data_IF_800760619241
#
_entry.id   IF_800760619241
#
_cell.length_a   1.000
_cell.length_b   1.000
_cell.length_c   1.000
_cell.angle_alpha   90.00
_cell.angle_beta   90.00
_cell.angle_gamma   90.00
#
_symmetry.space_group_name_H-M   'P 1'
#
loop_
_entity.id
_entity.type
_entity.pdbx_description
1 polymer ?
#
# COMPACT_ATOMS: atom_id res chain seq x y z
N UNK A 1 -7.40 -26.13 -19.26
CA UNK A 1 -5.92 -26.37 -18.68
C UNK A 1 -5.36 -25.17 -19.96
N UNK A 2 -5.70 -25.33 -21.05
CA UNK A 2 -4.68 -23.73 -21.68
C UNK A 2 -5.37 -22.78 -21.89
N UNK A 3 -6.48 -22.60 -21.97
CA UNK A 3 -7.33 -21.41 -21.79
C UNK A 3 -7.27 -20.65 -20.41
N UNK A 4 -7.38 -21.48 -19.03
CA UNK A 4 -7.28 -20.83 -17.78
C UNK A 4 -5.68 -20.14 -17.40
N UNK A 5 -4.51 -21.34 -18.34
CA UNK A 5 -3.56 -20.84 -18.11
C UNK A 5 -3.35 -19.38 -19.32
N UNK A 6 -3.67 -19.19 -20.05
CA UNK A 6 -4.01 -18.20 -20.63
C UNK A 6 -4.87 -16.96 -19.92
N UNK A 7 -5.57 -17.19 -19.27
CA UNK A 7 -6.12 -15.93 -18.32
C UNK A 7 -5.31 -15.47 -17.48
N UNK A 8 -4.78 -16.78 -16.52
CA UNK A 8 -3.71 -16.08 -15.82
C UNK A 8 -2.46 -15.49 -16.36
N UNK A 9 -1.77 -15.56 -17.13
CA UNK A 9 -0.77 -14.76 -17.89
C UNK A 9 -1.29 -13.12 -18.26
N UNK A 10 -2.37 -13.06 -18.01
CA UNK A 10 -2.74 -11.62 -18.39
C UNK A 10 -3.03 -10.63 -17.20
N UNK A 11 -3.45 -11.21 -16.16
CA UNK A 11 -3.36 -10.31 -14.81
C UNK A 11 -2.24 -10.02 -13.85
N UNK A 12 -1.34 -11.15 -14.01
CA UNK A 12 -0.16 -10.97 -13.14
C UNK A 12 0.37 -9.38 -13.05
N UNK A 13 0.38 -8.27 -13.66
CA UNK A 13 0.83 -7.05 -13.88
C UNK A 13 -0.17 -6.30 -13.05
N UNK A 14 -1.17 -6.45 -12.83
CA UNK A 14 -2.68 -6.18 -12.32
C UNK A 14 -1.91 -6.34 -10.65
N UNK A 15 -2.15 -7.55 -10.80
CA UNK A 15 -1.51 -8.43 -8.90
C UNK A 15 -0.40 -7.60 -8.79
N UNK A 16 0.62 -7.61 -9.41
CA UNK A 16 1.77 -7.22 -8.75
C UNK A 16 2.03 -5.76 -8.58
N UNK A 17 0.93 -5.10 -9.24
CA UNK A 17 0.65 -3.34 -8.71
C UNK A 17 0.52 -3.36 -7.50
N UNK A 18 -1.27 -3.81 -7.43
CA UNK A 18 -1.58 -4.18 -5.57
C UNK A 18 -0.58 -4.80 -4.85
N UNK A 19 -0.40 -5.68 -5.11
CA UNK A 19 0.41 -6.19 -3.74
C UNK A 19 1.51 -5.45 -3.91
N UNK A 20 2.60 -4.69 -5.12
CA UNK A 20 3.58 -3.44 -4.60
C UNK A 20 2.99 -2.77 -4.06
N UNK A 21 1.96 -2.26 -4.35
CA UNK A 21 1.49 -1.31 -3.49
C UNK A 21 1.19 -1.36 -2.59
N UNK A 22 0.48 -2.32 -1.81
CA UNK A 22 0.71 -2.77 -0.16
C UNK A 22 1.79 -2.83 0.46
N UNK A 23 2.93 -3.31 -0.53
CA UNK A 23 3.99 -3.92 0.40
C UNK A 23 4.57 -2.45 0.39
N UNK A 24 4.76 -1.65 -0.25
CA UNK A 24 5.13 -0.08 -0.08
C UNK A 24 4.81 0.48 1.41
N UNK A 25 3.48 0.27 1.47
CA UNK A 25 2.82 1.07 2.80
C UNK A 25 3.10 0.03 3.73
N UNK A 26 3.26 -0.94 3.51
CA UNK A 26 3.07 -1.69 5.00
C UNK A 26 5.16 -0.98 5.47
N UNK A 27 6.14 -1.63 4.74
CA UNK A 27 7.35 -1.11 4.78
C UNK A 27 7.29 0.56 5.44
N UNK A 28 6.97 1.41 4.54
CA UNK A 28 6.64 2.83 5.04
C UNK A 28 6.22 2.68 6.49
N UNK A 29 5.40 2.05 6.88
CA UNK A 29 4.59 2.16 8.22
C UNK A 29 5.60 1.33 9.23
N UNK A 30 6.48 0.18 8.90
CA UNK A 30 7.43 0.08 9.88
C UNK A 30 8.53 0.72 9.83
N UNK A 31 8.88 1.06 8.65
CA UNK A 31 10.02 2.88 9.13
C UNK A 31 9.76 3.78 9.70
N UNK A 32 8.66 4.39 9.88
CA UNK A 32 8.12 5.08 10.41
C UNK A 32 7.77 4.73 11.75
N UNK A 33 7.54 3.62 12.25
CA UNK A 33 7.59 2.91 13.73
C UNK A 33 8.71 2.97 14.19
N UNK A 34 9.82 2.42 13.38
CA UNK A 34 11.01 2.39 14.13
C UNK A 34 11.72 3.87 14.34
N UNK A 35 11.64 4.69 13.51
CA UNK A 35 12.41 6.17 13.29
C UNK A 35 11.71 6.65 14.50
N UNK A 36 10.37 6.56 14.85
CA UNK A 36 9.50 6.95 16.42
C UNK A 36 10.19 6.75 17.60
N UNK A 37 10.90 5.42 17.51
CA UNK A 37 11.18 4.88 18.60
C UNK A 37 12.63 4.94 18.46
N UNK A 38 13.26 5.13 17.33
CA UNK A 38 14.75 4.84 17.80
C UNK A 38 15.18 6.58 18.28
N UNK A 39 14.38 7.92 17.53
CA UNK A 39 14.50 8.82 17.87
C UNK A 39 14.33 9.41 19.06
N UNK A 40 13.27 8.70 19.88
CA UNK A 40 12.82 8.71 20.96
C UNK A 40 13.78 7.89 22.01
N UNK A 41 14.63 6.97 21.71
CA UNK A 41 15.57 6.26 22.19
C UNK A 41 17.27 6.98 22.06
N UNK A 42 17.34 7.57 21.38
CA UNK A 42 18.55 8.58 20.93
C UNK A 42 19.08 9.49 21.79
N UNK A 43 20.38 9.18 22.26
CA UNK A 43 21.13 10.05 22.87
C UNK A 43 22.50 10.18 22.10
N UNK A 44 23.18 11.44 22.32
CA UNK A 44 24.67 11.14 21.51
C UNK A 44 25.59 11.06 22.60
N UNK A 45 25.16 11.31 24.07
CA UNK A 45 26.15 11.15 25.20
C UNK A 45 25.54 9.83 25.77
N UNK A 46 24.96 8.83 25.29
CA UNK A 46 24.00 7.78 25.84
C UNK A 46 25.61 6.52 25.99
N UNK A 47 25.31 5.64 25.95
CA UNK A 47 25.79 4.44 25.78
C UNK A 47 25.77 4.14 24.30
N UNK A 48 26.83 3.12 24.08
CA UNK A 48 26.94 2.68 22.63
C UNK A 48 25.75 2.36 21.68
N UNK A 49 24.55 1.99 22.16
CA UNK A 49 23.54 1.25 21.35
C UNK A 49 22.64 2.35 21.23
N UNK A 50 22.44 3.77 22.32
CA UNK A 50 22.04 5.41 22.16
C UNK A 50 22.54 5.70 20.87
N UNK A 51 23.57 6.04 21.33
CA UNK A 51 24.43 6.46 19.83
C UNK A 51 24.69 5.99 18.83
N UNK A 52 24.72 4.56 18.63
CA UNK A 52 23.91 4.07 17.31
C UNK A 52 22.39 4.59 16.77
N UNK A 53 21.59 4.70 18.01
CA UNK A 53 20.32 5.09 17.24
C UNK A 53 20.45 6.68 16.75
N UNK A 54 20.62 7.30 17.68
CA UNK A 54 21.48 8.88 17.43
C UNK A 54 21.93 9.04 16.31
N UNK A 55 22.82 8.20 15.65
CA UNK A 55 23.54 8.54 14.85
C UNK A 55 22.56 8.00 13.46
N UNK A 56 21.42 6.84 13.76
CA UNK A 56 20.28 6.44 12.54
C UNK A 56 19.82 7.32 12.52
N UNK A 57 19.41 8.61 13.25
CA UNK A 57 18.10 9.24 12.90
C UNK A 57 18.68 10.56 13.01
N UNK A 58 19.74 10.95 13.16
CA UNK A 58 20.84 12.06 12.54
C UNK A 58 22.04 11.81 12.26
N UNK A 59 21.59 11.33 10.56
CA UNK A 59 23.02 11.30 9.52
C UNK A 59 22.47 11.85 8.34
N UNK A 60 23.30 12.05 7.21
CA UNK A 60 23.29 12.91 6.14
C UNK A 60 22.21 12.02 5.55
N UNK A 61 21.76 10.72 5.20
CA UNK A 61 21.07 9.85 4.61
C UNK A 61 19.38 10.97 5.00
N UNK A 62 19.40 10.88 6.30
CA UNK A 62 18.31 11.31 7.05
C UNK A 62 18.33 12.74 6.99
N UNK A 63 19.26 13.40 6.19
CA UNK A 63 19.56 14.65 6.10
C UNK A 63 19.18 15.05 4.67
N UNK A 64 19.70 14.36 3.97
CA UNK A 64 19.38 14.29 2.49
C UNK A 64 17.54 13.63 2.15
N UNK A 65 17.02 12.73 3.06
CA UNK A 65 16.09 12.71 2.97
C UNK A 65 14.57 13.62 3.19
N UNK A 66 15.23 14.52 4.20
CA UNK A 66 14.33 15.52 4.96
C UNK A 66 14.74 16.89 3.86
N UNK A 67 16.23 17.03 3.31
CA UNK A 67 15.80 17.86 2.38
C UNK A 67 15.52 17.70 1.25
N UNK A 68 15.13 16.42 0.87
CA UNK A 68 14.38 16.33 -0.62
C UNK A 68 13.20 15.35 -0.02
N UNK A 69 12.43 14.85 1.06
CA UNK A 69 11.61 13.77 1.26
C UNK A 69 10.38 13.91 0.13
N UNK A 70 10.40 14.58 -0.74
CA UNK A 70 9.86 13.92 -1.68
C UNK A 70 10.52 13.11 -2.58
N UNK A 71 11.50 13.21 -3.14
CA UNK A 71 11.84 12.67 -4.61
C UNK A 71 12.87 11.47 -3.64
N UNK A 72 12.82 11.26 -2.32
CA UNK A 72 13.20 9.98 -1.50
C UNK A 72 11.82 9.03 -1.23
N UNK A 73 10.81 9.35 -1.28
CA UNK A 73 9.09 8.93 -1.32
C UNK A 73 8.86 8.46 -2.93
N UNK A 74 8.94 9.52 -4.03
CA UNK A 74 8.89 9.45 -5.41
C UNK A 74 9.82 7.97 -5.62
N UNK A 75 11.23 8.04 -5.06
CA UNK A 75 11.80 6.60 -5.57
C UNK A 75 11.30 5.40 -4.76
N UNK A 76 11.16 5.77 -3.48
CA UNK A 76 10.59 4.89 -2.99
C UNK A 76 9.25 3.44 -3.78
N UNK A 77 8.57 4.57 -4.07
CA UNK A 77 7.16 4.21 -5.08
C UNK A 77 8.01 3.71 -5.86
N UNK A 78 8.21 4.20 -6.82
CA UNK A 78 8.44 4.00 -8.26
C UNK A 78 9.43 2.67 -7.76
N UNK A 79 10.56 2.71 -7.52
CA UNK A 79 11.48 1.64 -7.24
C UNK A 79 10.68 0.09 -6.62
N UNK A 80 9.82 0.73 -5.77
CA UNK A 80 8.85 -0.48 -4.70
C UNK A 80 8.33 -1.20 -6.54
N UNK A 81 7.18 -0.53 -7.01
CA UNK A 81 6.33 -0.82 -7.98
C UNK A 81 7.16 -1.61 -9.07
N UNK A 82 8.92 -1.33 -9.94
CA UNK A 82 9.54 -1.75 -10.69
C UNK A 82 9.54 -2.80 -9.99
N UNK A 83 10.08 -3.17 -8.49
CA UNK A 83 10.74 -4.48 -7.70
C UNK A 83 9.65 -5.54 -7.66
N UNK A 84 8.18 -4.95 -7.42
CA UNK A 84 7.04 -5.94 -7.63
C UNK A 84 6.77 -6.23 -9.54
N UNK A 85 6.81 -5.43 -9.87
CA UNK A 85 6.29 -6.02 -11.55
C UNK A 85 7.94 -7.07 -11.76
N UNK A 86 8.82 -6.64 -11.63
CA UNK A 86 10.28 -8.02 -11.63
C UNK A 86 9.87 -8.90 -10.88
N UNK A 87 9.28 -8.73 -10.02
CA UNK A 87 8.65 -10.26 -8.52
C UNK A 87 7.97 -10.75 -9.55
N UNK A 88 6.63 -10.66 -9.97
CA UNK A 88 5.84 -10.84 -10.64
C UNK A 88 6.31 -11.61 -12.11
N UNK A 89 7.05 -11.51 -13.02
CA UNK A 89 7.57 -11.24 -14.11
C UNK A 89 8.66 -12.65 -13.87
N UNK A 90 9.77 -12.75 -12.95
CA UNK A 90 10.38 -13.97 -12.73
C UNK A 90 9.46 -14.88 -11.79
N UNK A 91 8.14 -15.03 -11.40
CA UNK A 91 7.60 -16.07 -10.72
C UNK A 91 6.86 -16.38 -11.81
N UNK A 92 6.55 -15.72 -12.85
CA UNK A 92 6.13 -16.51 -14.36
C UNK A 92 7.13 -16.91 -15.30
N UNK A 93 8.02 -16.41 -15.87
CA UNK A 93 9.39 -16.91 -16.17
C UNK A 93 10.40 -17.40 -15.53
N UNK A 94 10.25 -18.50 -14.88
CA UNK A 94 11.03 -18.80 -13.49
C UNK A 94 12.25 -19.62 -14.57
N UNK A 95 13.38 -18.90 -14.86
CA UNK A 95 14.49 -19.52 -15.01
C UNK A 95 15.09 -20.78 -13.96
N UNK A 96 15.52 -21.67 -14.43
CA UNK A 96 16.18 -22.73 -13.53
C UNK A 96 16.91 -22.02 -12.25
N UNK A 97 17.74 -21.15 -12.30
CA UNK A 97 18.49 -20.32 -11.51
C UNK A 97 17.56 -19.58 -10.46
N UNK A 98 16.70 -19.24 -11.26
CA UNK A 98 15.83 -18.07 -10.57
C UNK A 98 14.84 -19.07 -9.26
N UNK A 99 14.09 -20.54 -9.87
CA UNK A 99 13.45 -21.46 -9.35
C UNK A 99 14.43 -21.94 -7.97
N UNK A 100 15.52 -22.13 -8.21
CA UNK A 100 16.68 -22.34 -7.53
C UNK A 100 16.72 -21.23 -5.95
N UNK A 101 16.78 -20.45 -6.52
CA UNK A 101 16.95 -19.36 -5.63
C UNK A 101 15.90 -19.04 -4.93
N UNK A 102 14.97 -18.92 -5.30
CA UNK A 102 13.17 -18.13 -5.03
C UNK A 102 12.86 -19.67 -3.92
N UNK A 103 13.46 -20.77 -4.27
CA UNK A 103 12.41 -22.10 -4.27
C UNK A 103 11.56 -22.29 -4.27
N UNK A 104 10.30 -23.57 -3.78
CA UNK A 104 9.33 -23.89 -3.93
C UNK A 104 8.27 -23.40 -2.45
N UNK A 105 8.85 -22.41 -1.65
CA UNK A 105 8.20 -22.48 -0.63
C UNK A 105 6.94 -21.98 -0.14
N UNK A 106 6.26 -21.15 0.13
CA UNK A 106 4.90 -20.44 0.58
C UNK A 106 5.45 -19.13 0.31
N UNK A 107 4.60 -18.30 -0.56
CA UNK A 107 4.48 -17.01 -1.38
C UNK A 107 5.49 -15.88 -0.28
N UNK A 108 5.42 -15.75 0.80
CA UNK A 108 6.01 -15.19 1.60
C UNK A 108 7.49 -14.93 1.77
N UNK A 109 7.76 -16.53 1.85
CA UNK A 109 9.27 -17.10 1.90
C UNK A 109 9.93 -16.85 0.51
N UNK A 110 9.43 -16.87 -0.63
CA UNK A 110 9.76 -16.34 -2.13
C UNK A 110 9.76 -14.99 -2.01
N UNK A 111 9.05 -14.52 -1.56
CA UNK A 111 9.21 -13.20 -1.51
C UNK A 111 10.09 -12.05 -0.89
N UNK A 112 10.40 -12.93 0.53
CA UNK A 112 11.21 -12.89 1.45
C UNK A 112 12.79 -13.15 1.01
N UNK A 113 12.67 -14.12 0.31
CA UNK A 113 14.34 -14.52 -0.49
C UNK A 113 14.68 -13.24 -1.75
N UNK A 114 13.58 -12.81 -2.44
CA UNK A 114 13.18 -11.94 -3.40
C UNK A 114 13.80 -10.90 -3.16
N UNK A 115 13.51 -9.99 -1.96
CA UNK A 115 14.15 -8.94 -1.28
C UNK A 115 15.12 -8.85 -1.04
N UNK A 116 16.49 -9.49 -1.53
CA UNK A 116 17.50 -10.07 -0.75
C UNK A 116 18.36 -8.92 -2.00
N UNK A 117 17.83 -9.26 -3.35
CA UNK A 117 17.57 -8.52 -4.10
C UNK A 117 17.64 -6.93 -4.28
N UNK A 118 16.73 -6.32 -4.07
CA UNK A 118 16.47 -5.09 -3.75
C UNK A 118 17.37 -4.07 -2.24
N UNK A 119 17.73 -5.01 -1.34
CA UNK A 119 18.20 -4.85 -0.41
C UNK A 119 19.57 -4.70 -0.93
N UNK A 120 20.27 -5.19 -1.53
CA UNK A 120 22.06 -5.67 -2.16
C UNK A 120 22.21 -4.68 -2.80
N UNK A 121 21.02 -4.23 -4.02
CA UNK A 121 21.21 -3.03 -4.73
C UNK A 121 20.90 -1.76 -4.08
N UNK A 122 19.99 -1.68 -3.04
CA UNK A 122 19.90 -0.71 -1.64
C UNK A 122 21.15 0.01 -1.41
N UNK A 123 22.29 -1.08 -0.64
CA UNK A 123 23.42 -1.48 0.10
C UNK A 123 24.50 -0.64 -0.91
N UNK A 124 24.26 -1.55 -2.18
CA UNK A 124 25.87 -1.03 -3.40
C UNK A 124 25.66 0.01 -3.92
N UNK A 125 24.08 0.61 -4.58
CA UNK A 125 23.81 1.66 -5.23
C UNK A 125 23.36 2.44 -4.75
N UNK A 126 22.12 2.61 -3.66
CA UNK A 126 21.35 3.78 -3.54
C UNK A 126 22.63 4.36 -1.99
N UNK A 127 22.40 3.31 -1.55
CA UNK A 127 23.26 4.01 -0.06
C UNK A 127 24.52 5.18 -0.25
N UNK A 128 25.26 4.64 -1.46
CA UNK A 128 26.23 5.25 -2.22
C UNK A 128 26.02 6.58 -2.40
N UNK A 129 25.02 6.57 -3.66
CA UNK A 129 24.65 7.57 -4.04
C UNK A 129 23.88 8.65 -3.51
N UNK A 130 23.03 8.17 -2.07
CA UNK A 130 22.21 8.86 -1.45
C UNK A 130 23.47 9.59 -0.57
N UNK A 131 24.77 9.36 -0.34
CA UNK A 131 26.00 9.94 0.41
C UNK A 131 27.00 9.93 -0.41
N UNK A 132 27.23 10.31 -1.13
CA UNK A 132 28.27 10.99 -2.17
C UNK A 132 29.62 11.85 -1.19
N UNK A 133 30.49 10.93 -1.25
CA UNK A 133 31.95 11.02 -0.39
C UNK A 133 31.73 10.65 1.19
N UNK A 134 30.45 9.58 1.91
CA UNK A 134 30.25 9.31 3.37
C UNK A 134 30.12 8.07 3.34
N UNK A 135 30.78 6.79 3.09
CA UNK A 135 30.88 5.39 3.38
C UNK A 135 31.29 5.47 4.73
N UNK A 136 32.44 5.95 5.21
CA UNK A 136 32.81 6.12 6.90
C UNK A 136 31.73 6.49 7.49
N UNK A 137 30.90 7.46 7.14
CA UNK A 137 29.89 7.65 7.83
C UNK A 137 28.23 7.02 8.17
N UNK A 138 28.37 6.79 6.96
CA UNK A 138 26.93 5.58 6.86
C UNK A 138 27.00 4.74 7.73
N UNK A 139 28.64 4.19 8.52
CA UNK A 139 28.74 3.43 9.07
C UNK A 139 28.95 3.75 10.65
N UNK A 140 28.70 4.88 10.91
CA UNK A 140 28.70 5.78 12.31
C UNK A 140 27.70 5.16 13.04
N UNK A 141 26.85 4.81 12.36
CA UNK A 141 25.79 4.04 12.99
C UNK A 141 25.23 2.62 13.27
N UNK A 142 26.55 2.51 13.23
CA UNK A 142 27.14 0.75 12.75
C UNK A 142 26.45 -0.16 12.35
N UNK A 143 26.02 -1.57 12.87
CA UNK A 143 25.40 -2.55 11.84
C UNK A 143 24.13 -2.24 11.79
N UNK A 144 23.22 -0.96 12.21
CA UNK A 144 22.05 -0.59 12.62
C UNK A 144 21.30 -0.45 11.41
N UNK A 145 22.18 0.59 10.27
CA UNK A 145 21.74 1.02 9.15
C UNK A 145 21.45 -0.13 8.26
N UNK A 146 22.59 -1.34 7.75
CA UNK A 146 22.49 -2.51 6.58
C UNK A 146 21.29 -2.99 7.36
N UNK A 147 21.56 -3.23 8.67
CA UNK A 147 20.24 -4.13 9.51
C UNK A 147 19.21 -4.03 8.90
N UNK A 148 18.56 -2.23 9.73
CA UNK A 148 17.11 -2.02 9.35
C UNK A 148 16.89 -2.36 8.06
N UNK A 149 18.06 -1.63 7.11
CA UNK A 149 17.27 -1.76 6.01
C UNK A 149 16.68 -2.81 5.52
N UNK A 150 17.91 -4.15 5.89
CA UNK A 150 17.29 -5.71 5.60
C UNK A 150 15.90 -5.53 6.11
N UNK A 151 15.38 -5.78 7.32
CA UNK A 151 14.37 -5.86 7.76
C UNK A 151 12.97 -5.41 7.02
N UNK A 152 13.31 -3.81 6.41
CA UNK A 152 12.49 -3.30 5.93
C UNK A 152 12.04 -3.65 4.80
N UNK A 153 13.47 -4.38 3.57
CA UNK A 153 13.28 -5.01 2.82
C UNK A 153 12.40 -6.35 2.83
N UNK A 154 13.12 -7.11 3.90
CA UNK A 154 12.28 -8.48 3.96
C UNK A 154 10.84 -8.40 4.35
N UNK A 155 10.11 -7.53 5.06
CA UNK A 155 8.95 -6.62 5.16
C UNK A 155 8.42 -6.67 3.85
N UNK A 156 9.22 -5.69 2.93
CA UNK A 156 8.10 -5.83 1.92
C UNK A 156 8.11 -6.59 1.28
N UNK A 157 9.18 -7.64 0.98
CA UNK A 157 9.34 -9.19 0.35
C UNK A 157 8.24 -10.11 0.99
N UNK A 158 7.74 -9.72 2.08
CA UNK A 158 6.93 -10.88 2.39
C UNK A 158 5.27 -10.43 2.24
N UNK A 159 5.38 -9.15 2.39
CA UNK A 159 3.59 -8.89 1.77
C UNK A 159 3.62 -8.97 -0.07
N UNK A 160 4.66 -8.52 -0.60
CA UNK A 160 4.42 -8.67 -1.87
C UNK A 160 4.39 -10.16 -2.31
N UNK A 161 5.52 -11.11 -1.40
CA UNK A 161 4.92 -12.77 -1.97
C UNK A 161 3.87 -12.93 -1.47
N UNK A 162 3.37 -12.87 -0.65
CA UNK A 162 2.30 -13.26 0.21
C UNK A 162 0.84 -12.61 -0.29
N UNK A 163 0.73 -11.63 -1.34
CA UNK A 163 -0.40 -11.01 -1.91
C UNK A 163 -0.30 -11.57 -3.26
N UNK A 164 1.12 -11.73 -3.50
CA UNK A 164 0.88 -11.91 -5.13
C UNK A 164 0.94 -13.30 -5.35
N UNK A 165 1.11 -14.25 -4.06
CA UNK A 165 0.94 -15.40 -4.59
C UNK A 165 0.00 -16.28 -5.62
N UNK A 166 0.16 -16.86 -6.44
CA UNK A 166 -0.58 -16.87 -7.63
C UNK A 166 -1.52 -18.51 -7.04
N UNK A 167 -1.11 -19.20 -6.26
CA UNK A 167 -1.95 -20.20 -5.61
C UNK A 167 -3.25 -19.42 -4.68
N UNK A 168 -2.88 -18.10 -4.06
CA UNK A 168 -4.05 -17.44 -3.55
C UNK A 168 -5.78 -17.37 -3.93
N UNK A 169 -5.74 -17.55 -5.42
CA UNK A 169 -6.63 -17.94 -6.41
C UNK A 169 -7.21 -19.68 -6.39
N UNK A 170 -6.26 -20.52 -5.73
CA UNK A 170 -6.43 -21.80 -5.49
C UNK A 170 -7.58 -22.07 -4.61
N UNK A 171 -9.08 -22.30 -4.72
CA UNK A 171 -9.61 -22.77 -3.27
C UNK A 171 -8.92 -23.35 -2.34
N UNK A 172 -8.91 -22.49 -0.85
CA UNK A 172 -8.39 -23.03 -0.09
C UNK A 172 -8.77 -24.51 0.69
N UNK A 173 -10.06 -25.07 0.37
CA UNK A 173 -10.18 -26.47 0.42
C UNK A 173 -11.07 -26.98 -0.36
N UNK A 174 -11.10 -28.25 0.06
CA UNK A 174 -11.54 -29.29 -1.73
C UNK A 174 -13.35 -28.72 -1.76
N UNK A 175 -14.00 -27.89 -0.67
CA UNK A 175 -15.33 -27.67 -0.44
C UNK A 175 -15.47 -26.54 -1.26
N UNK A 176 -14.74 -25.34 -1.02
CA UNK A 176 -15.24 -24.58 -2.32
C UNK A 176 -15.09 -24.44 -3.70
N UNK A 177 -14.76 -25.76 -3.78
CA UNK A 177 -14.55 -25.88 -5.66
C UNK A 177 -16.26 -26.20 -5.78
N UNK A 178 -17.14 -25.65 -5.30
CA UNK A 178 -18.47 -26.19 -5.54
C UNK A 178 -19.07 -25.15 -5.95
N UNK A 179 -18.73 -23.81 -5.55
CA UNK A 179 -19.28 -22.43 -5.84
C UNK A 179 -18.24 -20.99 -6.76
N UNK A 180 -17.31 -21.47 -7.20
CA UNK A 180 -16.41 -20.58 -7.93
C UNK A 180 -17.59 -20.80 -9.31
N UNK A 181 -18.63 -20.18 -9.60
CA UNK A 181 -19.61 -19.66 -11.11
C UNK A 181 -17.99 -19.41 -11.97
N UNK A 182 -18.03 -19.26 -12.94
CA UNK A 182 -16.74 -18.36 -14.37
C UNK A 182 -17.49 -17.22 -14.28
N UNK A 183 -18.65 -16.59 -13.35
CA UNK A 183 -18.87 -15.16 -13.71
C UNK A 183 -18.11 -14.54 -12.88
N UNK A 184 -18.10 -15.30 -10.92
CA UNK A 184 -17.81 -14.54 -9.79
C UNK A 184 -15.92 -14.40 -10.25
N UNK A 185 -15.30 -15.57 -11.22
CA UNK A 185 -13.98 -15.14 -11.32
C UNK A 185 -13.64 -14.41 -11.97
N UNK A 186 -14.58 -13.94 -13.43
CA UNK A 186 -14.35 -12.95 -14.11
C UNK A 186 -14.93 -11.45 -13.81
N UNK A 187 -15.84 -11.82 -12.51
CA UNK A 187 -15.63 -10.47 -11.40
C UNK A 187 -14.46 -9.52 -11.00
N UNK A 188 -13.95 -10.78 -10.19
CA UNK A 188 -12.94 -10.32 -9.56
C UNK A 188 -11.66 -10.30 -10.07
N UNK A 189 -11.42 -10.46 -10.84
CA UNK A 189 -10.43 -10.24 -12.22
C UNK A 189 -10.22 -8.71 -12.65
N UNK A 190 -11.94 -8.53 -13.19
CA UNK A 190 -12.23 -7.47 -13.60
C UNK A 190 -11.96 -6.35 -12.51
N UNK A 191 -12.49 -6.79 -11.29
CA UNK A 191 -11.92 -5.89 -10.17
C UNK A 191 -10.81 -5.68 -9.56
N UNK A 192 -9.88 -6.28 -10.01
CA UNK A 192 -8.33 -6.81 -10.06
C UNK A 192 -8.07 -5.76 -10.94
N UNK A 193 -8.25 -5.60 -12.34
CA UNK A 193 -7.84 -5.37 -13.14
C UNK A 193 -8.01 -3.66 -12.74
N UNK A 194 -9.02 -3.22 -12.50
CA UNK A 194 -9.75 -1.80 -12.51
C UNK A 194 -8.81 -1.23 -11.09
N UNK A 195 -8.63 -1.87 -9.97
CA UNK A 195 -8.37 -1.69 -9.43
C UNK A 195 -6.80 -1.09 -9.43
N UNK A 196 -6.09 -1.98 -9.87
CA UNK A 196 -4.83 -1.91 -10.35
C UNK A 196 -4.53 -0.52 -11.46
N UNK A 197 -5.20 -0.78 -12.44
CA UNK A 197 -5.26 0.97 -12.84
C UNK A 197 -5.62 2.27 -12.40
N UNK A 198 -6.71 1.94 -11.46
CA UNK A 198 -7.55 2.75 -10.16
C UNK A 198 -5.79 3.29 -8.87
N UNK A 199 -4.79 2.35 -8.71
CA UNK A 199 -4.28 2.85 -7.85
C UNK A 199 -2.93 3.58 -8.99
N UNK A 200 -3.14 3.07 -9.86
CA UNK A 200 -2.13 4.18 -10.85
C UNK A 200 -2.47 5.19 -11.65
N UNK A 201 -3.57 5.44 -11.67
CA UNK A 201 -4.54 6.71 -12.13
C UNK A 201 -4.86 7.36 -10.93
N UNK A 202 -5.49 7.19 -9.94
CA UNK A 202 -5.30 7.79 -8.65
C UNK A 202 -3.80 8.36 -7.85
N UNK A 203 -2.89 7.39 -8.22
CA UNK A 203 -1.67 8.02 -7.85
C UNK A 203 -1.35 9.85 -8.84
N UNK A 204 -1.10 9.28 -9.97
CA UNK A 204 -1.07 10.67 -10.84
C UNK A 204 -2.07 11.62 -10.04
N UNK A 205 -3.31 11.41 -10.47
CA UNK A 205 -4.28 12.38 -10.01
C UNK A 205 -3.90 13.52 -8.34
N UNK A 206 -3.37 12.00 -7.53
CA UNK A 206 -3.16 12.47 -6.33
C UNK A 206 -2.54 13.58 -6.13
N UNK A 207 -1.43 13.08 -7.00
CA UNK A 207 -0.39 13.99 -7.07
C UNK A 207 -0.42 14.97 -7.76
N UNK A 208 -1.13 15.33 -8.63
CA UNK A 208 -1.54 16.98 -9.47
C UNK A 208 -2.56 17.55 -8.49
N UNK A 209 -2.97 16.74 -7.65
CA UNK A 209 -4.18 17.98 -6.41
C UNK A 209 -3.00 18.05 -5.50
N UNK A 210 -2.18 17.14 -5.25
CA UNK A 210 -1.32 17.47 -3.82
C UNK A 210 -0.14 19.25 -4.28
N UNK A 211 -0.19 18.96 -5.51
CA UNK A 211 1.04 20.04 -5.95
C UNK A 211 -0.21 21.15 -6.37
N UNK A 212 -1.27 21.34 -6.78
CA UNK A 212 -2.31 22.25 -6.79
C UNK A 212 -2.65 23.02 -5.29
N UNK A 213 -2.65 21.82 -4.13
CA UNK A 213 -3.09 22.22 -2.84
C UNK A 213 -1.69 23.43 -2.56
N UNK A 214 -0.32 22.45 -2.54
CA UNK A 214 0.89 23.41 -2.36
C UNK A 214 0.99 24.87 -2.86
N UNK A 215 0.27 24.56 -4.25
CA UNK A 215 0.10 26.40 -4.39
C UNK A 215 -0.86 27.49 -3.91
N UNK A 216 -2.14 26.80 -3.51
CA UNK A 216 -3.47 27.31 -2.73
C UNK A 216 -3.05 27.53 -1.47
N UNK A 217 -2.27 26.52 -0.42
CA UNK A 217 -2.17 26.83 1.03
C UNK A 217 -1.21 27.38 0.79
N UNK A 218 -1.14 28.80 1.80
CA UNK A 218 -0.34 29.02 2.34
C UNK A 218 0.97 27.71 2.93
N UNK A 219 2.36 27.96 2.89
CA UNK A 219 2.92 27.31 4.25
C UNK A 219 2.81 28.12 5.43
N UNK A 220 1.94 26.52 5.98
CA UNK A 220 1.96 26.65 7.18
C UNK A 220 3.00 27.14 8.19
N UNK A 221 4.28 26.69 7.71
CA UNK A 221 5.13 27.07 8.37
C UNK A 221 6.40 28.75 7.86
N UNK A 222 6.58 29.93 7.97
CA UNK A 222 7.11 30.74 7.65
C UNK A 222 8.47 30.19 6.69
N UNK A 223 9.33 29.44 7.41
CA UNK A 223 10.78 28.71 7.21
C UNK A 223 10.85 27.61 6.75
N UNK A 224 9.70 26.81 6.02
CA UNK A 224 9.86 25.77 5.26
C UNK A 224 9.85 26.35 3.54
N UNK A 225 10.82 25.81 3.02
CA UNK A 225 11.34 26.07 1.54
C UNK A 225 10.07 25.59 0.91
N UNK A 226 9.65 26.27 -0.23
CA UNK A 226 9.16 25.61 -1.00
C UNK A 226 8.77 24.62 -1.85
N UNK A 227 9.84 24.51 -1.88
CA UNK A 227 10.57 23.43 -2.98
C UNK A 227 10.01 21.95 -2.29
N UNK A 228 10.06 21.64 -0.67
CA UNK A 228 9.82 21.02 0.12
C UNK A 228 8.20 20.72 0.16
N UNK A 229 7.20 21.33 0.40
CA UNK A 229 5.90 21.92 0.73
C UNK A 229 5.21 21.14 -0.44
N UNK A 230 5.40 22.01 -1.68
CA UNK A 230 4.52 20.93 -3.04
C UNK A 230 5.00 19.58 -3.10
N UNK A 231 6.53 19.15 -3.13
CA UNK A 231 6.51 17.81 -3.54
C UNK A 231 6.08 17.08 -2.27
N UNK A 232 5.66 17.78 -1.01
CA UNK A 232 5.73 16.56 0.14
C UNK A 232 3.77 16.57 0.10
N UNK A 233 3.10 17.28 -0.13
CA UNK A 233 1.85 17.12 -0.41
C UNK A 233 1.56 16.69 -2.08
N UNK A 234 2.47 16.34 -2.89
CA UNK A 234 2.06 15.71 -4.14
C UNK A 234 2.12 13.93 -3.72
N UNK A 235 3.44 13.53 -2.88
CA UNK A 235 3.89 12.30 -2.29
C UNK A 235 2.76 11.79 -1.70
N UNK A 236 2.10 12.51 -0.27
CA UNK A 236 0.57 12.53 0.47
C UNK A 236 -0.40 12.27 -0.71
N UNK A 237 -0.22 13.31 -1.70
CA UNK A 237 -1.48 12.74 -3.02
C UNK A 237 -1.19 11.42 -3.51
N UNK A 238 0.20 11.17 -3.85
CA UNK A 238 0.29 9.54 -4.53
C UNK A 238 -0.16 8.74 -3.89
N UNK A 239 -0.33 8.63 -2.22
CA UNK A 239 -0.43 7.25 -1.65
C UNK A 239 -1.77 7.53 -1.36
N UNK A 240 -2.31 8.95 -1.03
CA UNK A 240 -3.78 8.89 -0.67
C UNK A 240 -4.52 8.65 -2.09
N UNK A 241 -4.26 9.47 -3.12
CA UNK A 241 -4.47 8.75 -4.49
C UNK A 241 -4.93 7.82 -5.05
N UNK A 242 -3.64 6.92 -4.75
CA UNK A 242 -3.29 5.54 -5.46
C UNK A 242 -4.40 4.75 -4.59
N UNK A 243 -4.35 4.87 -3.22
CA UNK A 243 -5.16 4.18 -1.99
C UNK A 243 -6.55 4.42 -2.50
N UNK A 244 -7.29 5.20 -2.95
CA UNK A 244 -8.63 5.43 -3.17
C UNK A 244 -9.00 5.03 -4.73
N UNK A 245 -7.62 5.39 -5.33
CA UNK A 245 -8.27 4.87 -7.01
C UNK A 245 -8.50 3.48 -6.72
N UNK A 246 -7.29 2.58 -5.46
CA UNK A 246 -7.62 1.08 -6.04
C UNK A 246 -9.08 0.86 -5.53
N UNK A 247 -9.47 1.64 -4.09
CA UNK A 247 -10.62 1.40 -3.83
C UNK A 247 -11.68 1.42 -4.96
N UNK A 248 -11.68 2.51 -5.75
CA UNK A 248 -12.75 2.85 -6.78
C UNK A 248 -12.60 2.29 -7.65
N UNK A 249 -11.40 1.70 -8.56
CA UNK A 249 -11.36 0.96 -9.44
C UNK A 249 -11.50 -0.23 -9.55
N UNK A 250 -11.81 -1.31 -8.52
CA UNK A 250 -11.62 -2.63 -7.35
C UNK A 250 -13.40 -2.52 -7.80
N UNK A 251 -14.19 -1.00 -7.66
CA UNK A 251 -15.78 -1.53 -7.34
C UNK A 251 -16.52 -0.83 -8.63
N UNK A 252 -15.62 0.03 -9.66
CA UNK A 252 -15.71 -0.14 -11.25
C UNK A 252 -15.71 -1.06 -12.04
N UNK A 253 -14.61 -1.87 -11.55
CA UNK A 253 -14.51 -3.28 -12.19
C UNK A 253 -15.39 -4.64 -11.76
N UNK A 254 -16.20 -4.49 -10.73
CA UNK A 254 -17.38 -5.26 -10.77
C UNK A 254 -18.62 -5.14 -11.70
N UNK A 255 -18.76 -6.45 -12.33
CA UNK A 255 -19.76 -6.72 -13.33
C UNK A 255 -21.29 -6.49 -12.41
N UNK A 256 -22.31 -5.21 -13.50
CA UNK A 256 -23.24 -4.99 -12.99
C UNK A 256 -23.67 -6.99 -12.87
N UNK A 257 -24.34 -6.54 -11.96
CA UNK A 257 -25.00 -7.98 -11.16
C UNK A 257 -26.21 -8.12 -12.41
N UNK A 258 -26.34 -8.88 -12.76
CA UNK A 258 -27.58 -9.40 -13.91
C UNK A 258 -28.79 -9.06 -13.18
N UNK A 259 -29.42 -8.20 -13.13
CA UNK A 259 -30.46 -7.51 -12.12
C UNK A 259 -31.76 -8.77 -12.50
N UNK A 260 -32.26 -9.24 -11.36
CA UNK A 260 -33.36 -10.29 -11.03
C UNK A 260 -34.55 -9.39 -12.04
N UNK A 261 -34.81 -10.25 -12.34
CA UNK A 261 -36.32 -9.62 -13.63
C UNK A 261 -37.41 -9.11 -12.18
N UNK A 262 -37.32 -9.35 -10.98
CA UNK A 262 -38.38 -8.79 -10.22
C UNK A 262 -37.48 -7.45 -10.01
N UNK A 263 -36.38 -7.38 -9.42
CA UNK A 263 -35.32 -5.68 -9.63
C UNK A 263 -35.54 -5.04 -10.93
N UNK A 264 -35.66 -5.76 -11.93
CA UNK A 264 -36.09 -4.38 -13.06
C UNK A 264 -37.40 -3.70 -13.09
N UNK A 265 -38.78 -5.01 -12.35
CA UNK A 265 -40.30 -4.58 -12.25
C UNK A 265 -39.98 -3.74 -10.78
N UNK A 266 -38.95 -3.54 -9.96
CA UNK A 266 -38.98 -3.09 -8.96
C UNK A 266 -38.64 -1.28 -9.67
N UNK A 267 -39.45 -0.12 -9.00
CA UNK A 267 -39.24 1.56 -8.95
C UNK A 267 -37.85 1.39 -8.77
N UNK A 268 -36.78 2.06 -9.51
CA UNK A 268 -35.32 1.86 -9.45
C UNK A 268 -35.22 2.66 -8.00
N UNK A 269 -34.37 2.12 -6.85
CA UNK A 269 -33.94 3.05 -5.68
C UNK A 269 -33.50 4.56 -5.91
N UNK A 270 -33.93 5.48 -5.93
CA UNK A 270 -33.52 6.54 -6.18
C UNK A 270 -32.15 7.00 -5.44
N UNK A 271 -31.92 6.21 -4.31
CA UNK A 271 -30.58 7.18 -3.58
C UNK A 271 -29.37 5.74 -4.22
N UNK A 272 -29.97 4.42 -4.70
CA UNK A 272 -28.59 4.05 -5.31
C UNK A 272 -28.50 4.54 -6.71
N UNK A 273 -29.24 5.08 -7.46
CA UNK A 273 -28.61 5.46 -8.92
C UNK A 273 -28.54 6.96 -9.24
N UNK A 274 -29.11 8.13 -8.21
CA UNK A 274 -28.85 9.37 -8.28
C UNK A 274 -28.05 9.95 -7.07
N UNK A 275 -27.90 9.74 -5.42
CA UNK A 275 -26.93 9.91 -4.47
C UNK A 275 -26.09 9.11 -4.23
N UNK A 276 -25.44 8.05 -3.98
CA UNK A 276 -24.20 7.07 -4.13
C UNK A 276 -23.48 8.28 -5.06
N UNK A 277 -23.31 7.72 -6.14
CA UNK A 277 -22.82 8.50 -7.45
C UNK A 277 -22.27 9.94 -7.09
N UNK A 278 -22.72 10.45 -6.51
CA UNK A 278 -22.86 11.90 -6.27
C UNK A 278 -22.04 12.35 -5.22
N UNK A 279 -22.36 11.71 -4.28
CA UNK A 279 -21.71 12.04 -3.08
C UNK A 279 -20.11 11.19 -2.72
N UNK A 280 -20.70 9.83 -3.75
CA UNK A 280 -18.90 9.25 -3.40
C UNK A 280 -17.87 9.62 -3.53
N UNK A 281 -17.34 10.63 -4.61
CA UNK A 281 -16.19 11.50 -5.44
C UNK A 281 -15.85 12.77 -4.31
N UNK A 282 -17.29 13.38 -3.99
CA UNK A 282 -16.71 14.44 -2.93
C UNK A 282 -16.47 13.94 -1.75
N UNK A 283 -16.79 12.63 -0.83
CA UNK A 283 -16.64 12.12 0.35
C UNK A 283 -15.02 12.04 -0.04
N UNK A 284 -14.93 11.17 -1.14
CA UNK A 284 -13.36 10.47 -1.35
C UNK A 284 -12.34 11.61 -1.20
N UNK A 285 -12.69 12.81 -2.11
CA UNK A 285 -11.39 13.97 -2.16
C UNK A 285 -11.38 14.11 -0.91
N UNK A 286 -12.89 14.78 -0.07
CA UNK A 286 -12.52 14.67 1.54
C UNK A 286 -11.32 13.99 2.39
N UNK A 287 -11.96 12.65 2.00
CA UNK A 287 -10.91 11.70 3.33
C UNK A 287 -9.38 11.75 2.48
N UNK A 288 -9.20 11.82 1.30
CA UNK A 288 -8.05 11.99 0.54
C UNK A 288 -7.21 13.09 1.28
N UNK A 289 -8.09 14.53 0.98
CA UNK A 289 -7.43 15.70 1.58
C UNK A 289 -7.38 15.65 3.09
N UNK A 290 -8.19 14.82 4.04
CA UNK A 290 -8.07 14.16 5.49
C UNK A 290 -6.34 13.58 5.54
N UNK A 291 -6.19 13.35 4.68
CA UNK A 291 -5.22 12.32 4.76
C UNK A 291 -4.14 12.89 4.25
N UNK A 292 -4.03 13.46 3.11
CA UNK A 292 -2.69 14.07 2.89
C UNK A 292 -2.33 15.06 3.31
N UNK A 293 -2.90 15.87 4.16
CA UNK A 293 -3.23 17.10 5.05
C UNK A 293 -2.27 16.34 6.69
N UNK A 294 -3.38 15.56 7.13
CA UNK A 294 -2.35 14.45 8.40
C UNK A 294 -1.45 14.11 8.15
N UNK A 295 -1.36 13.33 7.10
CA UNK A 295 0.32 12.76 6.70
C UNK A 295 1.61 14.24 6.18
N UNK A 296 0.87 14.77 5.47
CA UNK A 296 2.09 15.66 5.10
C UNK A 296 2.24 16.99 6.62
N UNK A 297 1.45 17.42 7.54
CA UNK A 297 1.24 18.29 8.49
C UNK A 297 2.34 16.86 9.54
N UNK A 298 2.15 15.79 9.55
CA UNK A 298 2.92 14.78 10.34
C UNK A 298 4.17 14.89 10.02
N UNK A 299 4.40 14.71 8.63
CA UNK A 299 5.95 14.48 8.07
C UNK A 299 6.40 16.27 8.20
N UNK A 300 5.95 16.77 8.06
CA UNK A 300 6.47 18.36 8.30
C UNK A 300 7.09 18.33 10.14
N UNK A 301 6.29 17.80 10.85
CA UNK A 301 6.54 17.82 12.28
C UNK A 301 7.62 16.86 12.53
N UNK A 302 7.85 15.74 11.93
CA UNK A 302 8.79 15.14 12.03
C UNK A 302 10.69 15.73 11.67
N UNK A 303 10.84 16.57 10.20
CA UNK A 303 11.56 17.37 10.04
C UNK A 303 11.88 18.67 10.91
N UNK A 304 11.21 18.96 11.91
CA UNK A 304 11.58 19.98 13.23
C UNK A 304 12.23 19.49 14.07
N UNK A 305 13.66 18.80 13.95
CA UNK A 305 14.75 18.61 15.05
C UNK A 305 14.72 19.65 16.38
N UNK A 306 13.97 20.47 16.49
CA UNK A 306 14.04 21.64 17.53
C UNK A 306 12.22 21.89 18.18
N UNK A 307 11.96 21.45 17.60
CA UNK A 307 10.30 21.71 18.34
C UNK A 307 10.04 20.63 19.93
N UNK A 308 10.31 20.59 20.68
CA UNK A 308 9.89 20.12 21.72
C UNK A 308 8.44 19.49 21.98
N UNK A 309 8.28 18.92 20.67
CA UNK A 309 6.72 18.00 20.73
C UNK A 309 7.30 16.82 21.00
N UNK A 310 7.58 16.87 22.34
CA UNK A 310 7.95 15.54 22.70
C UNK A 310 7.70 14.50 22.08
N UNK A 311 8.36 13.06 22.26
CA UNK A 311 7.33 11.50 21.65
C UNK A 311 6.42 11.06 21.76
N UNK A 312 5.85 11.64 23.13
CA UNK A 312 4.58 11.35 23.30
C UNK A 312 3.27 12.00 22.21
N UNK A 313 3.61 13.44 22.00
CA UNK A 313 2.58 14.16 20.66
C UNK A 313 2.33 13.10 19.71
N UNK A 314 3.68 12.85 18.86
CA UNK A 314 3.75 11.94 17.96
C UNK A 314 3.11 10.20 18.02
N UNK A 315 3.73 10.10 19.15
CA UNK A 315 3.09 8.67 19.67
C UNK A 315 1.80 8.71 19.71
N UNK A 316 0.66 9.80 20.19
CA UNK A 316 -0.53 10.07 20.27
C UNK A 316 -1.26 9.73 19.10
N UNK A 317 -0.68 10.93 17.97
CA UNK A 317 -1.16 10.40 16.45
C UNK A 317 -1.14 9.45 16.18
N UNK A 318 0.04 8.93 16.24
CA UNK A 318 0.47 6.92 15.33
C UNK A 318 -0.49 6.10 16.19
N UNK A 319 -0.68 5.93 17.24
CA UNK A 319 -1.66 5.17 18.25
C UNK A 319 -2.81 5.59 18.35
N UNK A 320 -3.64 6.50 17.43
CA UNK A 320 -4.87 7.04 16.95
C UNK A 320 -5.18 6.43 15.83
N UNK A 321 -4.30 6.54 14.78
CA UNK A 321 -4.10 6.24 13.30
C UNK A 321 -4.31 4.51 13.31
N UNK A 322 -3.19 4.13 14.19
CA UNK A 322 -3.72 2.43 14.39
C UNK A 322 -4.96 1.80 15.02
N UNK A 323 -5.27 2.72 15.70
CA UNK A 323 -6.56 2.17 16.53
C UNK A 323 -7.60 2.33 15.58
N UNK A 324 -7.57 3.58 14.97
CA UNK A 324 -8.90 3.82 13.70
C UNK A 324 -8.43 2.76 12.91
N UNK A 325 -7.39 2.35 12.03
CA UNK A 325 -7.43 1.48 11.48
C UNK A 325 -7.87 0.14 12.06
N UNK A 326 -7.02 -0.50 13.26
CA UNK A 326 -8.00 -1.66 14.21
C UNK A 326 -9.32 -1.64 14.05
N UNK A 327 -10.31 -0.51 14.81
CA UNK A 327 -11.55 -0.46 14.96
C UNK A 327 -12.35 -0.41 13.32
N UNK A 328 -11.90 0.44 12.28
CA UNK A 328 -12.37 0.21 10.91
C UNK A 328 -12.13 -1.50 10.12
N UNK A 329 -10.92 -2.23 10.73
CA UNK A 329 -11.02 -3.58 10.26
C UNK A 329 -12.12 -4.25 11.00
N UNK A 330 -11.74 -4.24 12.18
CA UNK A 330 -12.76 -5.34 13.52
C UNK A 330 -14.14 -4.72 12.59
N UNK A 331 -14.79 -3.90 12.31
CA UNK A 331 -15.95 -3.19 12.23
C UNK A 331 -16.61 -3.82 10.72
N UNK A 332 -15.51 -4.38 9.46
CA UNK A 332 -15.47 -5.07 8.74
C UNK A 332 -15.60 -6.18 8.88
N UNK A 333 -14.74 -6.69 9.53
CA UNK A 333 -15.05 -8.11 9.82
C UNK A 333 -16.23 -8.30 10.75
N UNK A 334 -16.78 -7.83 11.40
CA UNK A 334 -18.24 -7.99 12.35
C UNK A 334 -19.22 -8.14 10.94
N UNK A 335 -19.48 -7.15 10.42
CA UNK A 335 -20.55 -6.91 9.52
C UNK A 335 -20.06 -8.42 8.49
N UNK A 336 -18.88 -8.33 8.13
CA UNK A 336 -19.03 -9.60 7.36
C UNK A 336 -19.28 -10.69 7.50
N UNK A 337 -19.21 -11.25 9.03
CA UNK A 337 -19.63 -12.36 10.13
C UNK A 337 -20.95 -12.35 10.73
N UNK A 338 -21.57 -11.70 10.27
CA UNK A 338 -23.44 -11.17 11.04
C UNK A 338 -23.98 -12.29 10.81
N UNK A 339 -24.86 -13.20 11.30
CA UNK A 339 -24.76 -14.41 11.14
C UNK A 339 -26.48 -14.02 10.46
N UNK A 340 -26.92 -12.85 10.00
CA UNK A 340 -28.32 -12.83 9.16
C UNK A 340 -28.57 -12.79 7.64
N UNK A 341 -27.15 -12.46 7.31
CA UNK A 341 -26.93 -12.92 6.05
C UNK A 341 -27.48 -14.78 5.86
N UNK A 342 -28.34 -14.74 5.74
CA UNK A 342 -29.37 -15.87 5.39
C UNK A 342 -28.92 -15.91 3.78
N UNK A 343 -28.16 -16.82 3.31
CA UNK A 343 -28.38 -16.70 1.95
C UNK A 343 -29.91 -17.08 1.25
N UNK A 344 -30.08 -16.00 0.13
CA UNK A 344 -31.62 -16.25 -0.26
C UNK A 344 -31.75 -17.75 -0.64
N UNK A 345 -32.97 -18.33 0.28
CA UNK A 345 -32.80 -20.18 0.41
C UNK A 345 -33.25 -20.01 -1.27
N UNK A 346 -32.47 -21.07 -1.96
CA UNK A 346 -32.53 -21.57 -3.55
C UNK A 346 -33.53 -21.78 -3.18
N UNK A 347 -34.54 -22.55 -1.92
CA UNK A 347 -35.76 -23.07 -2.36
C UNK A 347 -37.01 -22.03 -2.92
N UNK A 348 -37.14 -20.57 -2.83
CA UNK A 348 -37.79 -19.93 -3.24
C UNK A 348 -37.84 -19.48 -4.85
N UNK A 349 -36.64 -20.12 -5.73
CA UNK A 349 -36.34 -19.79 -7.24
C UNK A 349 -37.02 -20.57 -7.96
N UNK A 350 -37.49 -22.25 -7.51
CA UNK A 350 -37.07 -23.65 -8.18
C UNK A 350 -38.43 -23.74 -8.39
N UNK A 351 -39.54 -22.98 -7.17
CA UNK A 351 -40.91 -23.87 -7.24
C UNK A 351 -42.09 -22.91 -8.04
N UNK A 352 -42.13 -22.24 -8.64
CA UNK A 352 -42.84 -21.27 -9.01
C UNK A 352 -43.20 -21.64 -10.84
N UNK A 353 -42.50 -22.84 -11.78
CA UNK A 353 -42.40 -23.21 -12.72
C UNK A 353 -43.19 -24.07 -13.13
N UNK A 354 -43.67 -24.88 -12.38
CA UNK A 354 -44.12 -26.23 -12.98
C UNK A 354 -45.85 -26.37 -12.86
N UNK A 355 -46.57 -25.03 -12.66
CA UNK A 355 -47.95 -25.31 -12.63
C UNK A 355 -48.13 -23.96 -13.84
N UNK A 356 -48.32 -24.27 -14.96
CA UNK A 356 -49.27 -24.11 -16.03
C UNK A 356 -49.32 -24.33 -17.21
#
# INVERSE_FOLDING_TARGET
MEAAEAVSRRHWVSNAIIAGFVSIGASTGVLMIAYVVANGAADSQGDVFRRWLWQLTHNAVVSFSTATPAVAVILHVVLGLIWAVLYAWLEQNPSRFVRSWLGDGPGWARGMRFALLPWIVSLVALLPAAAVNMLDWALSAGPLVPVGNLILHLIYGFVLGQLYEPAAGLPATGEDLVYEEPLQQIAVQHSEDFGAAGIVLGGVIGAAVGIGLAIVLPPTLPNVDFGGWSIALAVGGILAGGSVGGIVGSFAGLPNAERDPAEVLAEPDPFEHKVLPFLIPPFLVIVIAAIITTFGTGLLQLGKSELEIGPITIGKAVIAALFGILVIGFGALWLATRPDQSPPSSRETVSHSAEH
#
